data_IF_692716194874
#
_entry.id   IF_692716194874
#
_cell.length_a   1.000
_cell.length_b   1.000
_cell.length_c   1.000
_cell.angle_alpha   90.00
_cell.angle_beta   90.00
_cell.angle_gamma   90.00
#
_symmetry.space_group_name_H-M   'P 1'
#
loop_
_entity.id
_entity.type
_entity.pdbx_description
1 polymer ?
#
# COMPACT_ATOMS: atom_id res chain seq x y z
N UNK A 1 -20.39 -9.33 37.63
CA UNK A 1 -20.35 -8.00 37.13
C UNK A 1 -19.07 -7.57 36.63
N UNK A 2 -18.21 -7.75 36.87
CA UNK A 2 -16.69 -7.05 36.56
C UNK A 2 -16.19 -7.85 35.55
N UNK A 3 -16.25 -9.45 34.93
CA UNK A 3 -15.51 -10.24 34.00
C UNK A 3 -16.41 -10.00 32.93
N UNK A 4 -17.30 -9.53 32.98
CA UNK A 4 -18.18 -9.42 31.42
C UNK A 4 -17.80 -8.17 30.61
N UNK A 5 -17.40 -7.36 31.41
CA UNK A 5 -16.43 -6.16 30.74
C UNK A 5 -15.76 -6.58 30.13
N UNK A 6 -14.27 -7.14 30.88
CA UNK A 6 -13.31 -7.55 30.59
C UNK A 6 -13.17 -8.80 29.40
N UNK A 7 -13.91 -9.18 29.06
CA UNK A 7 -14.37 -9.96 28.15
C UNK A 7 -14.63 -9.25 26.70
N UNK A 8 -15.34 -8.28 26.52
CA UNK A 8 -15.59 -7.46 25.61
C UNK A 8 -14.38 -6.42 25.57
N UNK A 9 -13.46 -5.91 26.06
CA UNK A 9 -12.62 -5.49 25.62
C UNK A 9 -11.66 -6.31 24.97
N UNK A 10 -11.28 -7.37 25.56
CA UNK A 10 -10.13 -7.97 25.00
C UNK A 10 -10.69 -8.58 23.40
N UNK A 11 -11.98 -8.86 23.38
CA UNK A 11 -12.62 -9.51 22.07
C UNK A 11 -12.28 -7.86 21.03
N UNK A 12 -12.82 -7.13 21.13
CA UNK A 12 -12.53 -5.40 20.99
C UNK A 12 -11.15 -5.36 20.39
N UNK A 13 -9.95 -5.51 21.16
CA UNK A 13 -8.65 -5.47 20.86
C UNK A 13 -8.16 -6.34 20.15
N UNK A 14 -8.82 -7.41 19.75
CA UNK A 14 -8.00 -8.66 18.58
C UNK A 14 -8.56 -8.28 17.80
N UNK A 15 -9.63 -8.02 17.13
CA UNK A 15 -10.82 -7.60 15.95
C UNK A 15 -9.69 -6.12 15.86
N UNK A 16 -9.45 -5.24 16.38
CA UNK A 16 -9.23 -4.39 16.14
C UNK A 16 -7.01 -4.56 15.78
N UNK A 17 -6.58 -5.60 16.18
CA UNK A 17 -5.23 -5.69 15.85
C UNK A 17 -5.30 -6.40 14.60
N UNK A 18 -6.17 -7.38 14.20
CA UNK A 18 -6.43 -8.01 12.93
C UNK A 18 -6.60 -6.69 11.80
N UNK A 19 -7.55 -6.10 11.85
CA UNK A 19 -8.04 -5.32 10.75
C UNK A 19 -6.79 -4.54 10.59
N UNK A 20 -6.03 -3.90 11.49
CA UNK A 20 -4.79 -2.77 11.57
C UNK A 20 -3.38 -4.24 10.65
N UNK A 21 -3.46 -5.73 10.78
CA UNK A 21 -2.63 -6.48 10.19
C UNK A 21 -3.40 -6.16 8.49
N UNK A 22 -4.52 -6.60 8.63
CA UNK A 22 -5.19 -6.58 6.99
C UNK A 22 -4.70 -5.31 6.34
N UNK A 23 -5.28 -4.27 7.00
CA UNK A 23 -4.95 -2.53 6.22
C UNK A 23 -3.43 -2.56 6.39
N UNK A 24 -2.59 -2.84 7.12
CA UNK A 24 -0.95 -2.85 6.74
C UNK A 24 -0.69 -3.72 5.77
N UNK A 25 -1.06 -5.18 5.49
CA UNK A 25 -1.20 -6.31 4.50
C UNK A 25 -1.18 -5.79 3.00
N UNK A 26 -2.73 -5.15 2.72
CA UNK A 26 -3.23 -4.29 2.11
C UNK A 26 -2.07 -3.11 1.05
N UNK A 27 -2.09 -2.34 2.33
CA UNK A 27 -0.62 -1.10 1.63
C UNK A 27 0.06 -1.73 1.28
N UNK A 28 1.14 -2.76 1.38
CA UNK A 28 2.13 -3.26 1.33
C UNK A 28 1.53 -3.52 -0.11
N UNK A 29 1.07 -4.53 -0.50
CA UNK A 29 0.62 -5.35 -1.70
C UNK A 29 0.16 -4.65 -2.66
N UNK A 30 -0.28 -3.25 -2.45
CA UNK A 30 -0.79 -2.60 -3.58
C UNK A 30 0.31 -1.66 -3.86
N UNK A 31 1.46 -1.17 -2.63
CA UNK A 31 2.27 -0.35 -2.87
C UNK A 31 3.62 -1.66 -3.68
N UNK A 32 3.33 -2.29 -3.31
CA UNK A 32 4.34 -3.33 -4.44
C UNK A 32 3.92 -3.76 -6.00
N UNK A 33 2.65 -3.74 -5.76
CA UNK A 33 2.30 -4.09 -7.28
C UNK A 33 2.14 -3.02 -8.30
N UNK A 34 2.12 -1.60 -7.58
CA UNK A 34 2.39 -0.25 -8.41
C UNK A 34 3.89 -0.36 -8.83
N UNK A 35 5.02 -0.51 -8.10
CA UNK A 35 6.20 -0.25 -8.08
C UNK A 35 6.90 -1.51 -9.63
N UNK A 36 6.20 -2.86 -9.31
CA UNK A 36 6.28 -4.11 -10.44
C UNK A 36 5.77 -2.81 -11.84
N UNK A 37 4.15 -2.80 -11.61
CA UNK A 37 3.75 -1.89 -12.82
C UNK A 37 4.58 -1.06 -13.45
N UNK A 38 5.68 0.27 -12.67
CA UNK A 38 6.07 1.21 -12.82
C UNK A 38 7.32 0.61 -13.55
N UNK A 39 8.22 -0.50 -13.25
CA UNK A 39 9.24 -0.95 -13.37
C UNK A 39 8.93 -1.62 -15.25
N UNK A 40 8.00 -2.76 -15.31
CA UNK A 40 7.48 -2.84 -16.16
C UNK A 40 7.35 -2.06 -17.02
N UNK A 41 6.49 -0.73 -16.90
CA UNK A 41 6.15 0.50 -17.68
C UNK A 41 7.54 0.83 -18.27
N UNK A 42 8.52 1.36 -17.43
CA UNK A 42 10.00 1.68 -17.87
C UNK A 42 11.03 0.74 -18.88
N UNK A 43 10.30 -0.98 -18.15
CA UNK A 43 11.39 -1.87 -19.17
C UNK A 43 12.53 -1.64 -18.53
N UNK A 44 12.98 -1.68 -17.25
CA UNK A 44 13.85 -1.46 -15.92
C UNK A 44 13.73 -1.63 -14.42
N UNK A 45 14.66 -2.61 -13.88
CA UNK A 45 14.36 -1.72 -12.54
C UNK A 45 15.03 -1.13 -12.04
N UNK A 46 15.03 -0.96 -10.45
CA UNK A 46 15.32 0.38 -10.06
C UNK A 46 16.98 1.32 -10.22
N UNK A 47 17.32 1.75 -10.75
CA UNK A 47 18.77 2.22 -10.75
C UNK A 47 19.26 1.14 -12.06
N UNK A 48 18.67 0.27 -12.78
CA UNK A 48 19.13 -0.04 -14.38
C UNK A 48 18.86 0.96 -15.07
N UNK A 49 20.16 0.63 -16.12
CA UNK A 49 19.78 1.00 -17.57
C UNK A 49 18.43 0.01 -18.38
N UNK A 50 17.60 0.84 -19.21
CA UNK A 50 16.98 -0.31 -19.93
C UNK A 50 17.50 0.72 -21.38
N UNK A 51 17.10 -0.60 -22.53
CA UNK A 51 17.72 -0.28 -23.80
C UNK A 51 16.49 0.96 -24.21
N UNK A 52 15.77 1.46 -24.22
CA UNK A 52 15.00 2.64 -24.78
C UNK A 52 14.44 3.34 -23.55
N UNK A 53 14.56 4.41 -23.78
CA UNK A 53 14.29 5.73 -22.81
C UNK A 53 12.56 5.71 -22.60
N UNK A 54 11.95 5.60 -21.27
CA UNK A 54 10.62 5.36 -21.17
C UNK A 54 10.09 6.74 -19.76
N UNK A 55 11.07 7.24 -19.81
CA UNK A 55 11.19 8.35 -19.04
C UNK A 55 11.87 7.98 -16.88
N UNK A 56 11.54 9.07 -16.31
CA UNK A 56 12.50 8.81 -14.64
C UNK A 56 11.58 8.62 -13.41
N UNK A 57 11.98 7.66 -12.66
CA UNK A 57 11.25 7.64 -11.78
C UNK A 57 11.25 8.66 -11.10
N UNK A 58 9.97 9.37 -10.48
CA UNK A 58 10.53 11.27 -9.99
C UNK A 58 9.20 10.88 -9.09
N UNK A 59 10.02 10.07 -7.80
CA UNK A 59 9.03 9.98 -6.78
C UNK A 59 7.90 9.60 -6.70
N UNK A 60 7.00 10.02 -5.70
CA UNK A 60 5.19 9.71 -5.54
C UNK A 60 4.07 10.54 -5.66
N UNK A 61 3.00 10.53 -6.40
CA UNK A 61 2.12 11.55 -5.72
C UNK A 61 1.55 11.52 -4.68
N UNK A 62 1.22 12.81 -4.00
CA UNK A 62 0.33 12.50 -2.87
C UNK A 62 -0.33 11.37 -2.41
N UNK A 63 -0.52 11.17 -1.01
CA UNK A 63 -1.27 9.76 -0.32
C UNK A 63 -2.42 10.33 -0.81
N UNK A 64 -3.74 9.59 -1.17
CA UNK A 64 -4.60 9.00 -1.43
C UNK A 64 -5.50 8.04 -0.72
N UNK A 65 -6.52 8.00 -0.47
CA UNK A 65 -7.58 6.80 0.67
C UNK A 65 -7.83 5.45 -0.99
N UNK A 66 -7.78 4.41 -0.44
CA UNK A 66 -8.59 3.92 -1.67
C UNK A 66 -9.29 2.60 -0.63
N UNK A 67 -10.48 2.37 -0.75
CA UNK A 67 -11.28 1.47 -0.05
C UNK A 67 -11.25 0.04 -0.47
N UNK A 68 -10.49 -0.66 0.05
CA UNK A 68 -10.54 -1.96 -0.06
C UNK A 68 -11.27 -2.93 0.99
N UNK A 69 -12.11 -3.52 0.45
CA UNK A 69 -13.10 -4.26 1.16
C UNK A 69 -13.88 -3.18 1.98
N UNK A 70 -14.00 -3.13 3.38
CA UNK A 70 -14.44 -2.39 4.18
C UNK A 70 -13.94 -1.45 5.05
N UNK A 71 -12.65 -1.38 4.43
CA UNK A 71 -11.36 -0.43 5.13
C UNK A 71 -10.95 0.70 3.86
N UNK A 72 -10.22 1.88 4.82
CA UNK A 72 -9.88 2.74 3.72
C UNK A 72 -8.31 2.32 4.23
N UNK A 73 -7.19 2.56 2.75
CA UNK A 73 -6.05 1.94 3.07
C UNK A 73 -5.07 3.31 1.79
N UNK A 74 -4.40 3.48 3.05
CA UNK A 74 -3.75 4.73 2.43
C UNK A 74 -2.46 4.65 1.02
N UNK A 75 -2.92 4.95 0.08
CA UNK A 75 -1.71 4.45 -0.91
C UNK A 75 -0.96 5.49 -1.50
N UNK A 76 0.42 5.10 -2.33
CA UNK A 76 1.39 6.68 -2.67
C UNK A 76 1.71 5.69 -3.80
N UNK A 77 0.65 6.67 -5.03
CA UNK A 77 1.10 5.87 -6.38
C UNK A 77 3.03 6.36 -7.07
N UNK A 78 3.80 5.99 -7.37
CA UNK A 78 4.97 6.43 -7.95
C UNK A 78 4.33 7.35 -9.05
N UNK A 79 5.47 8.10 -9.54
CA UNK A 79 5.37 9.03 -10.41
C UNK A 79 6.77 8.94 -11.63
N UNK A 80 6.19 8.91 -12.34
CA UNK A 80 7.11 9.45 -13.95
C UNK A 80 6.95 10.83 -13.98
N UNK A 81 8.32 11.21 -15.33
CA UNK A 81 8.41 12.42 -15.50
C UNK A 81 9.02 11.86 -17.07
N UNK A 82 8.82 12.93 -17.56
CA UNK A 82 9.96 13.27 -19.20
C UNK A 82 9.39 11.43 -19.94
N UNK A 83 8.41 11.34 -19.90
CA UNK A 83 7.88 10.18 -20.62
C UNK A 83 8.05 10.52 -22.09
#
# INVERSE_FOLDING_TARGET
MREVYQNEEKENVVGDTLESMVREGARRMLAAALEEEMSRFLGRERYERGEEFRGYRNGYHPSRELTVGLSAVEVKVPRVSDV
#
